data_IF_883351021451
#
_entry.id   IF_883351021451
#
_cell.length_a   1.000
_cell.length_b   1.000
_cell.length_c   1.000
_cell.angle_alpha   90.00
_cell.angle_beta   90.00
_cell.angle_gamma   90.00
#
_symmetry.space_group_name_H-M   'P 1'
#
loop_
_entity.id
_entity.type
_entity.pdbx_description
1 polymer ?
#
# COMPACT_ATOMS: atom_id res chain seq x y z
N UNK A 1 5.58 29.92 -16.39
CA UNK A 1 6.10 28.62 -15.65
C UNK A 1 4.68 27.98 -15.63
N UNK A 2 4.48 26.40 -16.34
CA UNK A 2 3.46 25.98 -15.68
C UNK A 2 3.20 24.86 -14.10
N UNK A 3 2.32 25.33 -13.59
CA UNK A 3 2.52 24.71 -12.18
C UNK A 3 2.68 23.05 -12.31
N UNK A 4 3.36 23.04 -11.99
CA UNK A 4 3.96 21.00 -12.11
C UNK A 4 3.07 20.45 -10.80
N UNK A 5 2.62 21.09 -9.70
CA UNK A 5 2.08 20.82 -8.40
C UNK A 5 0.75 20.97 -8.39
N UNK A 6 -0.16 20.31 -7.94
CA UNK A 6 -1.90 20.34 -7.80
C UNK A 6 -1.61 20.57 -5.91
N UNK A 7 -1.78 21.68 -5.56
CA UNK A 7 -2.11 21.83 -4.03
C UNK A 7 -3.86 21.57 -3.44
N UNK A 8 -4.65 21.10 -4.35
CA UNK A 8 -5.90 20.66 -3.62
C UNK A 8 -5.75 19.84 -3.05
N UNK A 9 -6.67 19.66 -1.92
CA UNK A 9 -6.70 18.29 -1.26
C UNK A 9 -7.95 17.65 -1.48
N UNK A 10 -7.87 16.58 -1.77
CA UNK A 10 -8.69 15.16 -2.34
C UNK A 10 -9.61 14.58 -0.57
N UNK A 11 -10.94 14.53 -1.18
CA UNK A 11 -11.18 13.54 0.02
C UNK A 11 -10.28 12.75 1.00
N UNK A 12 -9.71 11.96 0.48
CA UNK A 12 -8.94 11.35 0.86
C UNK A 12 -7.38 11.65 1.19
N UNK A 13 -7.23 12.60 1.06
CA UNK A 13 -6.17 13.43 1.27
C UNK A 13 -6.87 14.19 3.00
N UNK A 14 -7.73 14.16 3.07
CA UNK A 14 -8.15 14.71 4.36
C UNK A 14 -8.61 13.86 5.34
N UNK A 15 -9.26 12.97 4.98
CA UNK A 15 -8.81 11.17 5.71
C UNK A 15 -7.53 11.15 6.30
N UNK A 16 -6.48 10.95 5.40
CA UNK A 16 -5.29 10.83 5.43
C UNK A 16 -5.24 11.86 7.23
N UNK A 17 -5.96 13.07 6.96
CA UNK A 17 -4.73 14.37 8.15
C UNK A 17 -5.79 13.63 9.33
N UNK A 18 -6.96 13.42 9.17
CA UNK A 18 -7.77 12.75 10.34
C UNK A 18 -6.79 11.71 11.08
N UNK A 19 -6.91 10.56 9.85
CA UNK A 19 -5.90 9.51 10.49
C UNK A 19 -4.81 9.72 11.30
N UNK A 20 -3.76 10.47 10.75
CA UNK A 20 -2.73 10.85 11.07
C UNK A 20 -2.11 11.51 13.06
N UNK A 21 -3.39 12.43 12.98
CA UNK A 21 -3.75 13.02 14.15
C UNK A 21 -4.47 12.31 15.22
N UNK A 22 -5.26 11.19 14.85
CA UNK A 22 -5.97 9.99 15.22
C UNK A 22 -4.79 9.35 15.83
N UNK A 23 -3.85 8.61 14.78
CA UNK A 23 -3.02 7.79 15.43
C UNK A 23 -1.98 8.04 16.69
N UNK A 24 -1.67 9.11 16.80
CA UNK A 24 -1.21 9.64 18.16
C UNK A 24 -1.85 9.19 18.97
N UNK A 25 -2.89 9.81 19.63
CA UNK A 25 -3.74 9.09 21.33
C UNK A 25 -3.46 7.88 20.56
N UNK A 26 -4.26 6.75 19.64
CA UNK A 26 -4.07 5.27 19.32
C UNK A 26 -3.35 4.89 19.32
N UNK A 27 -2.14 5.09 18.96
CA UNK A 27 -0.49 4.75 19.69
C UNK A 27 -0.60 4.63 21.11
N UNK A 28 -0.99 6.08 22.11
CA UNK A 28 -0.83 5.48 23.30
C UNK A 28 -1.32 4.96 24.33
N UNK A 29 -3.16 5.22 23.86
CA UNK A 29 -3.90 4.40 24.27
C UNK A 29 -4.24 3.06 24.28
N UNK A 30 -4.04 2.59 22.77
CA UNK A 30 -4.78 1.54 22.37
C UNK A 30 -4.00 0.28 22.92
N UNK A 31 -4.81 -0.58 23.23
CA UNK A 31 -3.82 -2.08 23.79
C UNK A 31 -3.03 -2.58 22.14
N UNK A 32 -2.32 -3.25 22.62
CA UNK A 32 -1.18 -3.90 21.82
C UNK A 32 -1.57 -4.59 20.71
N UNK A 33 -2.57 -5.08 21.06
CA UNK A 33 -3.23 -6.46 20.56
C UNK A 33 -4.07 -5.69 18.97
N UNK A 34 -4.58 -4.39 18.95
CA UNK A 34 -4.74 -3.69 17.85
C UNK A 34 -3.54 -3.67 16.69
N UNK A 35 -2.37 -3.57 17.07
CA UNK A 35 -1.15 -3.85 16.02
C UNK A 35 -1.01 -5.23 15.80
N UNK A 36 -1.89 -5.95 16.19
CA UNK A 36 -0.99 -7.68 15.92
C UNK A 36 -2.11 -8.19 14.14
N UNK A 37 -0.73 -9.56 13.70
CA UNK A 37 -1.26 -9.75 12.59
C UNK A 37 -2.53 -10.25 12.41
N UNK A 38 -3.59 -10.01 11.34
CA UNK A 38 -4.80 -10.50 11.40
C UNK A 38 -5.55 -9.77 12.03
N UNK A 39 -5.29 -8.24 12.92
CA UNK A 39 -6.15 -7.33 13.69
C UNK A 39 -7.44 -6.29 12.64
N UNK A 40 -7.46 -5.70 13.58
CA UNK A 40 -8.52 -4.57 12.78
C UNK A 40 -7.83 -3.33 11.94
N UNK A 41 -6.34 -3.00 12.19
CA UNK A 41 -5.62 -2.38 11.27
C UNK A 41 -5.22 -2.84 9.96
N UNK A 42 -4.51 -4.20 9.98
CA UNK A 42 -4.34 -5.01 9.10
C UNK A 42 -5.56 -4.84 8.16
N UNK A 43 -6.86 -5.84 8.80
CA UNK A 43 -8.22 -5.84 7.90
C UNK A 43 -8.47 -4.32 7.20
N UNK A 44 -8.27 -3.51 8.16
CA UNK A 44 -8.44 -1.81 7.16
C UNK A 44 -7.64 -1.68 6.06
N UNK A 45 -6.29 -1.93 6.24
CA UNK A 45 -5.47 -1.65 5.32
C UNK A 45 -5.56 -2.67 3.76
N UNK A 46 -5.98 -4.04 4.42
CA UNK A 46 -6.16 -4.64 3.15
C UNK A 46 -7.83 -4.51 2.58
N UNK A 47 -8.45 -3.61 3.23
CA UNK A 47 -9.85 -2.82 2.78
C UNK A 47 -9.28 -2.01 1.60
N UNK A 48 -8.33 -0.76 1.68
CA UNK A 48 -7.58 0.23 1.39
C UNK A 48 -7.21 -0.28 0.20
N UNK A 49 -6.01 -1.65 -0.07
CA UNK A 49 -5.42 -2.14 -0.49
C UNK A 49 -6.57 -2.54 -2.12
N UNK A 50 -7.71 -3.36 -1.61
CA UNK A 50 -8.58 -3.34 -2.33
C UNK A 50 -9.34 -2.58 -3.26
N UNK A 51 -9.71 -1.24 -2.32
CA UNK A 51 -9.81 -0.26 -3.08
C UNK A 51 -9.20 0.49 -3.92
N UNK A 52 -7.91 0.37 -3.65
CA UNK A 52 -7.18 0.65 -4.85
C UNK A 52 -7.13 -0.20 -6.01
N UNK A 53 -7.09 -1.37 -5.91
CA UNK A 53 -7.14 -2.22 -7.07
C UNK A 53 -8.48 -1.68 -7.75
N UNK A 54 -9.45 -2.14 -7.36
CA UNK A 54 -10.78 -1.12 -8.00
C UNK A 54 -10.74 0.22 -8.94
N UNK A 55 -9.97 0.86 -8.52
CA UNK A 55 -9.61 2.34 -8.85
C UNK A 55 -8.84 1.78 -9.91
N UNK A 56 -8.11 0.97 -9.97
CA UNK A 56 -6.51 0.82 -11.28
C UNK A 56 -7.49 0.13 -12.28
N UNK A 57 -8.20 -0.73 -11.66
CA UNK A 57 -9.07 -1.87 -12.53
C UNK A 57 -10.34 -0.99 -13.44
N UNK A 58 -10.49 0.17 -13.28
CA UNK A 58 -11.35 1.49 -13.23
C UNK A 58 -10.46 1.90 -14.47
N UNK A 59 -9.53 2.18 -14.20
CA UNK A 59 -8.87 3.07 -15.33
C UNK A 59 -8.65 2.63 -16.69
N UNK A 60 -9.54 4.26 -17.93
CA UNK A 60 -9.60 2.96 -19.06
C UNK A 60 -7.69 3.38 -19.55
N UNK A 61 -7.96 4.86 -19.43
CA UNK A 61 -6.53 5.26 -20.35
C UNK A 61 -5.36 5.03 -19.50
N UNK A 62 -4.14 4.39 -20.32
CA UNK A 62 -2.75 4.10 -20.08
C UNK A 62 -3.00 2.81 -19.11
N UNK A 63 -3.20 2.00 -19.62
CA UNK A 63 -3.60 0.53 -19.39
C UNK A 63 -2.90 -0.44 -18.46
N UNK A 64 -1.41 -0.04 -19.87
CA UNK A 64 -0.42 -1.23 -19.42
C UNK A 64 0.58 -0.56 -18.07
N UNK A 65 0.65 0.47 -17.71
CA UNK A 65 0.43 1.15 -16.90
C UNK A 65 -0.13 1.03 -15.33
N UNK A 66 -1.26 0.87 -15.63
CA UNK A 66 -2.86 0.67 -14.55
C UNK A 66 -2.53 -1.19 -14.50
N UNK A 67 -1.81 -1.52 -15.16
CA UNK A 67 -1.56 -3.11 -15.02
C UNK A 67 -0.29 -3.67 -13.97
N UNK A 68 0.71 -2.80 -14.42
CA UNK A 68 1.80 -3.05 -13.67
C UNK A 68 0.89 -2.23 -12.19
N UNK A 69 0.64 -1.24 -11.76
CA UNK A 69 0.12 -0.43 -10.55
C UNK A 69 -0.55 -1.64 -9.98
N UNK A 70 -1.23 -2.56 -10.87
CA UNK A 70 -2.54 -3.93 -10.09
C UNK A 70 -0.97 -4.70 -9.36
N UNK A 71 -0.38 -5.40 -10.33
CA UNK A 71 0.86 -6.08 -9.58
C UNK A 71 1.34 -5.64 -9.13
N UNK A 72 2.09 -4.68 -8.66
CA UNK A 72 2.70 -4.11 -7.42
C UNK A 72 1.77 -4.13 -5.92
N UNK A 73 0.31 -3.78 -6.67
CA UNK A 73 -0.98 -3.87 -5.46
C UNK A 73 -1.31 -5.72 -5.24
N UNK A 74 -0.79 -5.98 -5.65
CA UNK A 74 -0.95 -7.82 -5.42
C UNK A 74 0.00 -7.88 -4.63
N UNK A 75 1.61 -7.14 -4.99
CA UNK A 75 2.85 -7.81 -4.13
C UNK A 75 2.57 -7.02 -2.66
N UNK A 76 1.85 -6.09 -2.46
CA UNK A 76 1.35 -5.63 -1.30
C UNK A 76 0.49 -6.25 -0.34
N UNK A 77 -0.83 -6.47 -1.15
CA UNK A 77 -1.68 -7.62 -0.37
C UNK A 77 -1.49 -8.86 -0.52
N UNK A 78 -0.37 -9.41 -0.94
CA UNK A 78 0.62 -10.55 -0.44
C UNK A 78 1.54 -11.14 0.81
N UNK A 79 2.08 -9.23 0.61
CA UNK A 79 2.77 -8.97 2.36
C UNK A 79 2.37 -8.87 3.20
N UNK A 80 0.81 -8.51 3.24
CA UNK A 80 0.14 -8.29 4.28
C UNK A 80 -0.64 -9.41 5.02
N UNK A 81 -1.00 -10.20 4.15
CA UNK A 81 -1.73 -12.01 4.44
C UNK A 81 -0.19 -12.15 4.51
N UNK A 82 1.00 -11.89 4.40
CA UNK A 82 2.15 -13.14 4.66
C UNK A 82 2.11 -13.75 3.97
N UNK A 83 1.69 -13.51 2.60
CA UNK A 83 0.90 -14.81 1.46
C UNK A 83 0.23 -15.94 2.04
N UNK A 84 -1.03 -15.56 2.54
CA UNK A 84 -1.98 -16.54 2.92
C UNK A 84 -1.68 -17.01 4.51
N UNK A 85 -0.88 -16.77 4.78
CA UNK A 85 -0.14 -17.80 6.14
C UNK A 85 -1.57 -17.25 7.32
N UNK A 86 -1.46 -15.79 7.82
CA UNK A 86 -2.43 -15.39 8.68
C UNK A 86 -3.57 -15.41 8.66
N UNK A 87 -3.80 -15.91 7.10
CA UNK A 87 -5.75 -15.97 7.17
C UNK A 87 -6.02 -17.58 7.22
N UNK A 88 -4.95 -18.50 6.56
CA UNK A 88 -5.31 -19.87 6.40
C UNK A 88 -4.39 -21.00 7.51
N UNK A 89 -3.31 -20.05 8.30
CA UNK A 89 -2.26 -20.96 9.21
C UNK A 89 -2.41 -20.48 10.80
N UNK A 90 -3.90 -20.45 11.21
CA UNK A 90 -3.79 -19.95 12.77
C UNK A 90 -3.10 -21.25 13.08
N UNK A 91 -2.43 -20.75 14.53
CA UNK A 91 -2.77 -21.80 15.48
C UNK A 91 -3.73 -21.87 16.69
N UNK A 92 -5.18 -22.83 16.43
CA UNK A 92 -5.69 -23.16 17.47
C UNK A 92 -5.54 -22.54 19.22
N UNK A 93 -6.58 -21.76 19.36
CA UNK A 93 -6.07 -21.41 21.14
C UNK A 93 -4.90 -20.71 21.26
N UNK A 94 -4.10 -19.93 20.38
CA UNK A 94 -2.88 -19.10 20.59
C UNK A 94 -3.09 -17.76 19.92
N UNK A 95 -3.49 -16.58 20.50
CA UNK A 95 -3.61 -15.45 19.94
C UNK A 95 -2.18 -14.85 19.41
N UNK A 96 -2.88 -14.56 18.27
CA UNK A 96 -1.53 -13.87 16.99
C UNK A 96 -0.58 -14.72 17.03
N UNK A 97 -0.88 -16.34 16.75
CA UNK A 97 0.08 -17.28 16.65
C UNK A 97 0.01 -18.20 15.27
N UNK A 98 0.84 -18.49 14.68
CA UNK A 98 0.64 -18.99 13.01
C UNK A 98 1.93 -20.36 13.01
N UNK A 99 1.11 -20.71 12.16
CA UNK A 99 2.31 -22.10 11.32
C UNK A 99 3.34 -21.96 10.86
N UNK A 100 4.67 -22.16 11.77
CA UNK A 100 5.90 -21.92 10.40
C UNK A 100 5.56 -22.26 9.05
N UNK A 101 6.39 -21.54 8.04
CA UNK A 101 6.68 -22.32 6.67
C UNK A 101 6.97 -23.20 6.52
N UNK A 102 7.55 -24.32 7.60
CA UNK A 102 8.20 -25.41 7.06
C UNK A 102 7.33 -26.54 8.50
N UNK A 103 6.54 -26.17 8.69
CA UNK A 103 5.32 -26.63 9.32
C UNK A 103 3.90 -27.00 8.51
N UNK A 104 3.84 -26.19 7.11
CA UNK A 104 2.92 -26.00 6.42
C UNK A 104 2.96 -27.08 5.28
N UNK A 105 2.61 -27.90 5.24
CA UNK A 105 2.71 -28.85 4.16
C UNK A 105 2.99 -27.92 2.48
N UNK A 106 3.84 -28.19 1.96
CA UNK A 106 4.09 -27.36 0.61
C UNK A 106 4.59 -25.78 1.19
N UNK A 107 4.57 -25.46 2.18
CA UNK A 107 5.24 -24.14 2.77
C UNK A 107 6.64 -23.32 2.79
N UNK A 108 7.55 -24.40 1.85
CA UNK A 108 8.74 -24.21 1.32
C UNK A 108 8.17 -23.33 -0.23
N UNK A 109 7.34 -23.63 -0.60
CA UNK A 109 7.02 -22.86 -1.97
C UNK A 109 6.53 -21.44 -1.64
N UNK A 110 6.00 -21.27 -0.65
CA UNK A 110 5.53 -19.56 -0.58
C UNK A 110 6.36 -18.07 -0.72
N UNK A 111 7.88 -18.29 -0.50
CA UNK A 111 8.45 -17.17 -1.14
C UNK A 111 9.49 -17.36 -2.23
N UNK A 112 10.05 -18.80 -2.60
CA UNK A 112 9.90 -19.01 -4.07
C UNK A 112 9.20 -18.28 -5.09
N UNK A 113 7.34 -18.51 -4.82
CA UNK A 113 6.29 -18.24 -5.89
C UNK A 113 6.35 -16.55 -5.44
N UNK A 114 6.61 -16.02 -4.08
CA UNK A 114 6.54 -14.90 -4.16
C UNK A 114 7.31 -13.89 -4.92
N UNK A 115 8.26 -14.36 -4.84
CA UNK A 115 9.64 -13.73 -5.43
C UNK A 115 9.72 -13.94 -7.31
N UNK A 116 9.24 -15.29 -7.53
CA UNK A 116 8.75 -15.11 -9.05
C UNK A 116 7.52 -14.02 -9.27
N UNK A 117 6.77 -14.12 -8.35
CA UNK A 117 5.75 -12.89 -8.73
C UNK A 117 6.44 -11.54 -8.98
N UNK A 118 7.15 -11.38 -7.91
CA UNK A 118 8.28 -10.19 -8.12
C UNK A 118 8.89 -9.92 -9.16
N UNK A 119 10.09 -10.80 -9.86
CA UNK A 119 10.55 -10.68 -10.42
C UNK A 119 9.38 -10.58 -11.74
N UNK A 120 8.38 -11.36 -11.71
CA UNK A 120 7.31 -11.33 -13.11
C UNK A 120 6.85 -9.46 -12.96
N UNK A 121 6.88 -9.18 -12.16
CA UNK A 121 6.31 -7.75 -11.88
C UNK A 121 7.91 -6.88 -12.56
N UNK A 122 8.51 -6.87 -12.14
CA UNK A 122 9.74 -5.83 -12.74
C UNK A 122 10.10 -6.45 -14.09
N UNK A 123 10.13 -7.32 -14.54
CA UNK A 123 10.28 -8.17 -16.47
C UNK A 123 8.75 -7.17 -16.83
N UNK A 124 7.50 -7.24 -16.63
CA UNK A 124 6.43 -6.60 -17.23
C UNK A 124 6.93 -5.32 -17.50
N UNK A 125 7.28 -4.64 -16.25
CA UNK A 125 7.61 -2.93 -16.28
C UNK A 125 8.59 -2.84 -16.91
N UNK A 126 9.74 -3.18 -17.07
CA UNK A 126 10.83 -3.01 -18.28
C UNK A 126 10.12 -3.37 -19.58
N UNK A 127 9.66 -4.18 -19.83
CA UNK A 127 9.46 -4.84 -21.28
C UNK A 127 8.31 -3.67 -21.81
N UNK A 128 7.27 -3.31 -20.92
CA UNK A 128 6.47 -2.36 -21.20
C UNK A 128 6.97 -0.59 -21.08
N UNK A 129 8.43 -0.68 -20.94
CA UNK A 129 8.76 0.61 -20.74
C UNK A 129 7.99 1.31 -19.69
N UNK A 130 7.76 1.18 -18.71
CA UNK A 130 7.21 1.76 -17.49
C UNK A 130 7.80 2.91 -17.44
N UNK A 131 9.11 2.91 -17.22
CA UNK A 131 10.46 4.45 -17.04
C UNK A 131 9.54 5.65 -17.91
N UNK A 132 9.42 5.17 -19.04
CA UNK A 132 8.85 6.12 -19.98
C UNK A 132 7.65 6.74 -20.03
N UNK A 133 6.42 6.02 -19.86
CA UNK A 133 5.33 6.35 -18.87
C UNK A 133 5.34 7.09 -17.35
N UNK A 134 6.12 6.61 -16.97
CA UNK A 134 6.58 7.61 -15.48
C UNK A 134 7.20 8.68 -15.63
N UNK A 135 7.66 9.04 -16.31
CA UNK A 135 8.79 10.08 -17.30
C UNK A 135 7.48 10.86 -17.73
N UNK A 136 6.71 10.69 -18.53
CA UNK A 136 5.51 11.41 -19.14
C UNK A 136 4.58 11.74 -18.36
N UNK A 137 4.21 10.98 -17.51
CA UNK A 137 3.38 11.59 -16.43
C UNK A 137 3.65 12.25 -15.25
N UNK A 138 5.23 12.40 -15.10
CA UNK A 138 5.91 13.39 -14.64
C UNK A 138 5.98 14.60 -15.18
N UNK A 139 6.36 14.83 -16.66
CA UNK A 139 6.34 16.11 -17.41
C UNK A 139 4.90 16.41 -17.82
N UNK A 140 4.40 15.95 -17.71
CA UNK A 140 2.99 16.42 -18.42
C UNK A 140 1.53 16.66 -18.21
N UNK A 141 1.73 16.00 -16.46
CA UNK A 141 0.52 16.07 -15.36
C UNK A 141 0.75 16.79 -14.17
N UNK A 142 -0.23 17.36 -13.73
CA UNK A 142 0.35 17.96 -12.76
C UNK A 142 0.34 17.06 -11.09
N UNK A 143 1.23 16.95 -10.58
CA UNK A 143 1.78 15.91 -9.34
C UNK A 143 0.87 16.33 -8.20
N UNK A 144 0.16 15.15 -7.40
CA UNK A 144 -0.25 16.00 -6.49
C UNK A 144 0.02 15.83 -5.07
N UNK A 145 0.64 17.35 -4.70
CA UNK A 145 1.47 17.18 -3.95
C UNK A 145 1.27 16.80 -1.80
N UNK A 146 0.23 17.01 -1.95
CA UNK A 146 -0.35 16.46 -0.63
C UNK A 146 0.07 15.10 -0.29
N UNK A 147 -0.96 14.31 -1.45
CA UNK A 147 -0.83 12.62 -1.66
C UNK A 147 1.15 12.02 -1.36
N UNK A 148 1.78 12.40 -2.37
CA UNK A 148 2.91 12.38 -2.44
C UNK A 148 3.70 12.60 -0.76
N UNK A 149 3.52 14.49 -0.83
CA UNK A 149 4.12 14.14 0.57
C UNK A 149 3.98 13.23 1.57
N UNK A 150 2.54 13.09 1.97
CA UNK A 150 1.54 11.89 2.46
C UNK A 150 2.11 10.58 2.13
N UNK A 151 2.56 10.29 0.95
CA UNK A 151 3.15 8.78 0.65
C UNK A 151 4.52 8.79 1.21
N UNK A 152 5.36 9.73 1.33
CA UNK A 152 6.53 10.04 1.81
C UNK A 152 6.74 9.63 3.27
N UNK A 153 5.81 10.84 3.82
CA UNK A 153 5.84 10.68 4.83
C UNK A 153 5.29 9.09 5.88
N UNK A 154 4.51 8.48 5.16
CA UNK A 154 3.87 7.09 5.50
C UNK A 154 5.00 6.26 5.43
N UNK A 155 5.84 6.17 4.23
CA UNK A 155 7.31 5.08 4.29
C UNK A 155 8.26 5.75 5.24
N UNK A 156 8.44 6.72 5.34
CA UNK A 156 9.21 6.89 6.73
C UNK A 156 8.97 6.75 7.88
N UNK A 157 8.00 7.01 8.15
CA UNK A 157 6.92 6.54 9.37
C UNK A 157 7.30 4.79 9.94
N UNK A 158 6.99 4.38 8.44
CA UNK A 158 6.58 2.84 8.89
C UNK A 158 8.32 2.14 8.84
N UNK A 159 9.38 2.88 8.03
CA UNK A 159 11.13 2.63 8.32
C UNK A 159 10.95 2.57 9.79
N UNK A 160 10.70 3.72 10.26
CA UNK A 160 11.22 4.59 11.48
C UNK A 160 10.34 2.67 12.63
N UNK A 161 9.09 3.01 12.50
CA UNK A 161 8.33 1.81 13.44
C UNK A 161 9.22 0.98 13.27
N UNK A 162 9.32 0.41 12.24
CA UNK A 162 10.00 -1.20 12.11
C UNK A 162 11.57 -1.23 12.30
N UNK A 163 12.35 -0.17 12.37
CA UNK A 163 13.45 -0.58 12.55
C UNK A 163 14.02 0.39 14.52
N UNK A 164 13.25 1.17 14.50
CA UNK A 164 13.45 2.05 15.79
C UNK A 164 12.49 2.11 16.97
N UNK A 165 11.50 1.27 16.67
CA UNK A 165 10.62 1.48 17.87
C UNK A 165 9.99 0.32 18.34
N UNK A 166 10.06 -0.43 17.34
CA UNK A 166 9.84 -2.07 17.34
C UNK A 166 8.09 -2.09 18.32
N UNK A 167 7.38 -0.86 17.68
CA UNK A 167 6.15 -0.35 18.32
C UNK A 167 5.23 -1.15 17.37
N UNK A 168 4.50 -2.38 17.31
CA UNK A 168 3.38 -2.92 16.84
C UNK A 168 2.33 -1.68 16.36
N UNK A 169 1.87 -0.96 16.78
CA UNK A 169 0.52 -0.10 16.76
C UNK A 169 1.39 1.30 15.77
N UNK A 170 2.77 1.46 16.47
CA UNK A 170 3.27 2.76 15.35
C UNK A 170 3.58 2.12 14.10
N UNK A 171 3.91 0.64 13.73
CA UNK A 171 4.14 0.09 12.34
C UNK A 171 3.57 0.27 11.49
N UNK A 172 1.65 -0.01 12.05
CA UNK A 172 0.27 -0.85 11.80
C UNK A 172 -0.37 0.65 11.21
N UNK A 173 -0.01 1.60 11.92
CA UNK A 173 -0.78 2.92 11.50
C UNK A 173 0.09 3.70 10.82
N UNK A 174 1.33 3.31 10.87
CA UNK A 174 2.68 4.20 9.48
C UNK A 174 2.14 3.73 8.35
N UNK A 175 2.29 2.05 8.14
CA UNK A 175 1.63 1.32 6.81
C UNK A 175 -0.20 1.97 6.34
N UNK A 176 -0.97 2.28 7.53
CA UNK A 176 -2.66 2.32 7.11
C UNK A 176 -2.32 3.79 6.48
N UNK A 177 -1.15 4.73 7.21
CA UNK A 177 -1.40 5.84 5.87
C UNK A 177 -0.61 5.98 5.00
N UNK A 178 0.35 4.85 4.66
CA UNK A 178 0.73 4.87 3.56
C UNK A 178 -0.02 4.24 2.55
N UNK A 179 -0.86 3.60 2.97
CA UNK A 179 -1.31 2.54 1.84
C UNK A 179 -2.73 3.81 1.42
N UNK A 180 -3.32 4.80 2.37
CA UNK A 180 -4.23 5.54 1.92
C UNK A 180 -3.60 7.07 0.96
N UNK A 181 -2.25 7.32 1.33
CA UNK A 181 -1.66 7.80 0.12
C UNK A 181 -1.72 7.11 -1.00
N UNK A 182 -1.53 5.70 -1.33
CA UNK A 182 -1.33 5.17 -2.51
C UNK A 182 -2.86 5.33 -3.16
N UNK A 183 -3.98 4.73 -2.46
CA UNK A 183 -5.40 5.04 -3.03
C UNK A 183 -5.48 6.37 -3.30
N UNK A 184 -4.92 7.51 -2.70
CA UNK A 184 -5.28 8.97 -2.83
C UNK A 184 -4.25 8.89 -4.83
N UNK A 185 -3.67 8.98 -4.81
CA UNK A 185 -2.35 8.98 -6.09
C UNK A 185 -3.45 8.30 -7.12
N UNK A 186 -3.57 6.54 -6.73
CA UNK A 186 -4.34 5.72 -8.03
C UNK A 186 -5.60 6.44 -8.45
N UNK A 187 -6.77 6.92 -7.28
CA UNK A 187 -7.97 7.29 -7.44
C UNK A 187 -7.40 8.76 -8.39
N UNK A 188 -6.89 9.67 -7.92
CA UNK A 188 -6.88 10.56 -8.68
C UNK A 188 -6.15 10.33 -10.58
N UNK A 189 -5.08 9.44 -10.37
CA UNK A 189 -4.55 9.12 -11.68
C UNK A 189 -5.71 8.43 -12.94
N UNK A 190 -6.49 7.81 -11.99
CA UNK A 190 -7.59 6.50 -12.37
C UNK A 190 -8.70 7.39 -12.94
N UNK A 191 -8.98 8.85 -12.77
CA UNK A 191 -9.98 9.96 -13.01
C UNK A 191 -9.60 11.06 -14.44
N UNK A 192 -10.36 11.30 -15.21
CA UNK A 192 -10.41 11.62 -16.28
C UNK A 192 -9.73 13.22 -16.19
N UNK A 193 -10.10 13.65 -14.69
CA UNK A 193 -10.19 15.25 -14.59
C UNK A 193 -8.83 15.25 -14.57
N UNK A 194 -7.54 14.44 -14.18
CA UNK A 194 -6.21 15.17 -14.21
C UNK A 194 -5.29 14.74 -15.32
N UNK A 195 -5.77 14.76 -16.96
CA UNK A 195 -5.12 14.72 -17.92
C UNK A 195 -4.84 15.89 -18.50
N UNK A 196 -5.55 17.14 -18.63
CA UNK A 196 -4.62 18.36 -19.70
C UNK A 196 -3.91 19.06 -18.19
N UNK A 197 -2.53 19.59 -18.45
CA UNK A 197 -1.92 20.28 -17.99
C UNK A 197 -1.46 21.17 -19.21
#
# INVERSE_FOLDING_TARGET
>A
MKKHFDFKLSIVDCIYIVLFFLAIPGIIFLPEEFGYENSWLENIQLIILFTSCFFAIRAKENRKFFNLVLMFLGILLLREVNCGRTIFFPIPGVENAFYSWKDIKYGWLAHPLFGIYIGTTIVYGLWNKFYIDLWNILKNTKLPFWSILFLITGITLSLVAEKCTHNFLFEEFSELLMYISILSIIKRYSQKEYKSA
#
